data_IF_367523846480
#
_entry.id   IF_367523846480
#
_cell.length_a   1.000
_cell.length_b   1.000
_cell.length_c   1.000
_cell.angle_alpha   90.00
_cell.angle_beta   90.00
_cell.angle_gamma   90.00
#
_symmetry.space_group_name_H-M   'P 1'
#
loop_
_entity.id
_entity.type
_entity.pdbx_description
1 polymer ?
#
# COMPACT_ATOMS: atom_id res chain seq x y z
N UNK A 1 -32.62 29.33 7.83
CA UNK A 1 -31.67 29.29 9.18
C UNK A 1 -30.70 28.30 9.04
N UNK A 2 -29.87 27.85 9.33
CA UNK A 2 -29.05 27.25 9.09
C UNK A 2 -27.71 26.47 10.47
N UNK A 3 -28.24 25.43 10.66
CA UNK A 3 -27.55 24.16 11.48
C UNK A 3 -26.51 23.49 11.22
N UNK A 4 -25.37 24.76 10.74
CA UNK A 4 -24.37 23.95 10.32
C UNK A 4 -22.75 24.43 11.02
N UNK A 5 -23.25 26.35 12.04
CA UNK A 5 -21.86 26.39 12.28
C UNK A 5 -21.94 26.02 13.92
N UNK A 6 -21.22 24.95 13.84
CA UNK A 6 -20.33 24.58 15.82
C UNK A 6 -19.53 23.55 15.59
N UNK A 7 -18.03 23.70 14.79
CA UNK A 7 -17.37 22.63 14.87
C UNK A 7 -16.29 23.30 14.24
N UNK A 8 -15.86 24.00 15.05
CA UNK A 8 -14.26 25.11 14.60
C UNK A 8 -14.06 25.45 16.27
N UNK A 9 -13.25 25.33 16.50
CA UNK A 9 -12.82 25.32 18.34
C UNK A 9 -12.89 23.83 19.35
N UNK A 10 -12.27 23.07 18.77
CA UNK A 10 -11.82 22.20 20.09
C UNK A 10 -10.66 21.35 19.97
N UNK A 11 -9.74 21.99 20.02
CA UNK A 11 -8.01 21.73 19.98
C UNK A 11 -7.41 22.38 20.50
N UNK A 12 -7.62 22.10 22.34
CA UNK A 12 -6.55 21.78 23.13
C UNK A 12 -7.27 20.94 24.28
N UNK A 13 -6.51 19.81 24.35
CA UNK A 13 -6.13 19.42 25.99
C UNK A 13 -6.14 20.08 26.59
N UNK A 14 -6.84 20.15 28.06
CA UNK A 14 -6.99 21.01 29.46
C UNK A 14 -5.65 20.27 30.11
N UNK A 15 -5.41 21.15 30.47
CA UNK A 15 -3.46 21.21 31.18
C UNK A 15 -3.86 20.79 32.90
N UNK A 16 -3.43 19.43 33.11
CA UNK A 16 -3.91 19.27 34.55
C UNK A 16 -2.89 20.16 35.41
N UNK A 17 -3.72 20.11 36.20
CA UNK A 17 -3.40 20.96 37.54
C UNK A 17 -2.98 19.78 38.39
N UNK A 18 -2.21 20.60 39.42
CA UNK A 18 -1.10 19.24 40.42
C UNK A 18 -2.27 19.35 41.43
N UNK A 19 -3.07 17.71 41.41
CA UNK A 19 -3.70 17.49 42.50
C UNK A 19 -3.07 17.18 44.03
N UNK A 20 -3.02 18.25 44.83
CA UNK A 20 -2.51 18.06 45.90
C UNK A 20 -4.11 16.60 46.64
N UNK A 21 -3.84 15.84 46.85
CA UNK A 21 -4.19 14.42 47.91
C UNK A 21 -3.24 13.64 48.15
N UNK A 22 -2.88 13.41 49.48
CA UNK A 22 -1.74 12.76 49.80
C UNK A 22 -2.55 10.81 50.36
N UNK A 23 -1.17 10.46 49.07
CA UNK A 23 -1.91 9.14 49.32
C UNK A 23 -1.24 8.35 50.39
N UNK A 24 -1.80 7.01 51.26
CA UNK A 24 -1.78 5.98 51.95
C UNK A 24 -0.18 5.49 51.78
N UNK A 25 0.82 4.90 52.40
CA UNK A 25 2.54 4.44 52.25
C UNK A 25 1.83 3.14 52.24
N UNK A 26 1.50 2.25 51.71
CA UNK A 26 1.63 0.61 51.67
C UNK A 26 2.69 0.30 51.12
N UNK A 27 3.78 -0.04 51.99
CA UNK A 27 5.27 -0.03 51.02
C UNK A 27 5.51 -1.45 50.82
N UNK A 28 4.88 -2.34 50.98
CA UNK A 28 5.09 -3.69 50.01
C UNK A 28 3.95 -4.37 49.68
N UNK A 29 3.17 -4.50 48.50
CA UNK A 29 2.65 -5.54 47.82
C UNK A 29 3.15 -7.05 48.82
N UNK A 30 2.35 -7.35 49.32
CA UNK A 30 2.55 -9.04 49.27
C UNK A 30 2.33 -9.46 48.29
N UNK A 31 3.52 -10.43 47.78
CA UNK A 31 3.88 -10.99 46.96
C UNK A 31 2.67 -11.82 46.55
N UNK A 32 2.35 -11.44 45.17
CA UNK A 32 1.19 -11.81 44.44
C UNK A 32 1.58 -13.62 44.26
N UNK A 33 0.45 -13.83 45.25
CA UNK A 33 0.29 -15.73 44.78
C UNK A 33 0.46 -15.93 43.25
N UNK A 34 1.22 -17.00 43.24
CA UNK A 34 1.85 -17.76 41.74
C UNK A 34 0.95 -17.94 40.57
N UNK A 35 -0.51 -17.72 40.87
CA UNK A 35 -1.72 -18.01 40.17
C UNK A 35 -2.06 -17.31 38.88
N UNK A 36 -1.05 -16.18 38.54
CA UNK A 36 -2.12 -15.61 37.46
C UNK A 36 -0.61 -15.19 36.64
N UNK A 37 -0.09 -15.53 35.41
CA UNK A 37 0.36 -15.48 34.29
C UNK A 37 0.12 -14.69 33.28
N UNK A 38 -1.16 -14.00 33.71
CA UNK A 38 -1.89 -13.39 32.25
C UNK A 38 -1.76 -11.52 32.42
N UNK A 39 -0.99 -11.30 31.22
CA UNK A 39 -0.67 -10.02 31.28
C UNK A 39 -1.52 -9.10 31.32
N UNK A 40 -1.44 -7.99 32.75
CA UNK A 40 -2.46 -6.70 32.86
C UNK A 40 -3.21 -6.17 32.24
N UNK A 41 -3.21 -5.75 30.70
CA UNK A 41 -4.43 -5.87 29.68
C UNK A 41 -4.98 -6.80 29.05
N UNK A 42 -4.50 -8.41 29.78
CA UNK A 42 -5.54 -9.50 29.36
C UNK A 42 -6.58 -9.50 31.19
N UNK A 43 -6.01 -9.30 32.41
CA UNK A 43 -6.35 -8.70 33.14
C UNK A 43 -7.39 -7.89 33.27
N UNK A 44 -7.11 -6.65 32.85
CA UNK A 44 -8.12 -5.48 32.83
C UNK A 44 -9.24 -5.94 31.70
N UNK A 45 -9.23 -6.44 30.80
CA UNK A 45 -10.20 -6.38 29.66
C UNK A 45 -11.05 -8.09 30.23
N UNK A 46 -10.55 -8.97 31.05
CA UNK A 46 -11.50 -9.98 31.76
C UNK A 46 -12.47 -9.25 32.86
N UNK A 47 -11.60 -8.25 33.45
CA UNK A 47 -12.82 -7.57 34.50
C UNK A 47 -13.65 -6.57 33.88
N UNK A 48 -13.35 -6.12 33.21
CA UNK A 48 -14.21 -4.75 32.39
C UNK A 48 -15.48 -5.87 31.46
N UNK A 49 -15.23 -6.96 31.07
CA UNK A 49 -15.42 -8.01 30.07
C UNK A 49 -15.64 -9.26 30.49
N UNK A 50 -16.01 -9.19 31.61
CA UNK A 50 -16.05 -11.20 32.52
C UNK A 50 -16.82 -11.79 31.54
N UNK A 51 -16.42 -12.92 31.17
CA UNK A 51 -17.08 -14.10 30.29
C UNK A 51 -17.93 -14.42 30.96
N UNK A 52 -19.35 -14.39 29.72
CA UNK A 52 -20.31 -15.14 30.20
C UNK A 52 -20.70 -16.26 30.96
N UNK A 53 -21.79 -15.81 31.89
CA UNK A 53 -22.00 -16.93 33.13
C UNK A 53 -22.17 -18.43 32.43
N UNK A 54 -22.86 -18.52 31.70
CA UNK A 54 -22.96 -19.64 30.49
C UNK A 54 -22.17 -20.09 29.35
N UNK A 55 -20.97 -19.01 29.38
CA UNK A 55 -19.54 -19.76 28.59
C UNK A 55 -19.10 -20.93 29.05
N UNK A 56 -19.10 -22.09 29.34
CA UNK A 56 -18.04 -23.03 29.61
C UNK A 56 -16.82 -22.78 29.72
N UNK A 57 -16.01 -22.94 30.95
CA UNK A 57 -14.92 -23.20 31.23
C UNK A 57 -14.29 -23.91 29.68
N UNK A 58 -12.94 -23.29 29.20
CA UNK A 58 -12.11 -23.68 28.19
C UNK A 58 -11.91 -24.97 28.52
N UNK A 59 -12.16 -26.30 28.08
CA UNK A 59 -11.86 -27.67 28.19
C UNK A 59 -10.63 -27.83 28.77
N UNK A 60 -9.64 -26.97 28.22
CA UNK A 60 -8.26 -26.95 29.01
C UNK A 60 -7.81 -26.86 30.81
N UNK A 61 -8.70 -25.79 30.42
CA UNK A 61 -8.68 -25.32 31.94
C UNK A 61 -9.73 -25.89 33.30
N UNK A 62 -10.48 -27.26 32.84
CA UNK A 62 -11.44 -28.00 33.47
C UNK A 62 -10.73 -28.97 34.31
N UNK A 63 -10.13 -28.68 35.89
CA UNK A 63 -9.54 -29.74 36.54
C UNK A 63 -10.15 -31.26 36.26
N UNK A 64 -11.86 -31.50 36.21
CA UNK A 64 -12.16 -32.50 36.13
C UNK A 64 -11.79 -33.29 34.49
N UNK A 65 -11.61 -32.67 33.78
CA UNK A 65 -11.37 -33.44 32.21
C UNK A 65 -9.44 -33.96 32.55
N UNK A 66 -9.05 -33.35 33.12
CA UNK A 66 -7.50 -34.19 33.77
C UNK A 66 -7.52 -35.30 34.72
N UNK A 67 -8.46 -35.44 35.20
CA UNK A 67 -8.86 -36.38 36.28
C UNK A 67 -8.98 -37.35 35.56
N UNK A 68 -8.89 -38.66 35.50
CA UNK A 68 -8.92 -39.83 35.17
C UNK A 68 -10.21 -40.74 35.43
N UNK A 69 -11.04 -40.43 37.09
CA UNK A 69 -11.99 -40.84 37.51
C UNK A 69 -12.99 -39.98 37.65
N UNK A 70 -12.90 -38.80 36.80
CA UNK A 70 -14.46 -37.74 36.96
C UNK A 70 -15.11 -37.99 35.60
N UNK A 71 -14.45 -38.90 34.51
CA UNK A 71 -15.61 -39.50 33.47
C UNK A 71 -16.29 -38.87 32.70
N UNK A 72 -15.95 -37.40 33.13
CA UNK A 72 -16.18 -36.28 32.13
C UNK A 72 -15.68 -36.68 30.26
N UNK A 73 -16.42 -36.51 29.73
CA UNK A 73 -15.78 -36.85 27.86
C UNK A 73 -15.59 -35.17 27.31
N UNK A 74 -14.67 -35.66 26.02
CA UNK A 74 -13.97 -34.62 26.19
C UNK A 74 -14.92 -34.26 25.19
N UNK A 75 -14.99 -32.27 24.65
CA UNK A 75 -15.72 -32.07 23.63
C UNK A 75 -15.41 -32.45 22.13
N UNK A 76 -16.00 -32.79 21.30
CA UNK A 76 -16.44 -33.45 20.21
C UNK A 76 -15.17 -32.96 19.45
N UNK A 77 -14.88 -31.90 19.08
CA UNK A 77 -13.44 -31.20 18.32
C UNK A 77 -12.06 -31.89 18.85
N UNK A 78 -12.35 -32.13 19.83
CA UNK A 78 -10.79 -32.43 20.76
C UNK A 78 -10.89 -33.92 20.91
N UNK A 79 -11.96 -34.31 21.32
CA UNK A 79 -12.01 -35.72 20.77
C UNK A 79 -11.80 -37.02 19.60
N UNK A 80 -11.92 -35.52 18.67
CA UNK A 80 -11.50 -35.87 17.29
C UNK A 80 -10.08 -35.96 16.81
N UNK A 81 -9.80 -34.92 17.15
CA UNK A 81 -8.02 -34.46 17.15
C UNK A 81 -7.15 -35.49 18.23
N UNK A 82 -7.95 -35.73 18.90
CA UNK A 82 -6.97 -37.27 20.39
C UNK A 82 -7.11 -38.75 19.13
N UNK A 83 -8.63 -38.76 19.20
CA UNK A 83 -8.68 -40.10 18.13
C UNK A 83 -7.75 -40.63 16.66
N UNK A 84 -7.91 -38.91 15.66
CA UNK A 84 -7.02 -38.77 15.02
C UNK A 84 -5.27 -39.36 15.39
N UNK A 85 -5.18 -38.55 16.71
CA UNK A 85 -3.68 -39.07 17.03
C UNK A 85 -3.38 -40.25 17.14
N UNK A 86 -4.14 -41.01 18.43
CA UNK A 86 -3.88 -42.55 18.28
C UNK A 86 -4.08 -43.43 16.92
N UNK A 87 -5.08 -42.86 16.52
CA UNK A 87 -4.80 -44.05 15.02
C UNK A 87 -3.69 -43.64 14.14
N UNK A 88 -2.70 -42.31 14.47
CA UNK A 88 -1.66 -42.22 13.70
C UNK A 88 -0.55 -42.73 14.47
N UNK A 89 -0.51 -43.57 15.54
CA UNK A 89 1.05 -43.53 16.55
C UNK A 89 0.67 -44.58 16.80
N UNK A 90 1.98 -45.26 17.62
CA UNK A 90 2.02 -46.45 18.16
C UNK A 90 2.55 -45.70 19.61
N UNK A 91 1.83 -46.34 20.57
CA UNK A 91 2.06 -45.79 22.02
C UNK A 91 2.84 -47.00 22.68
N UNK A 92 4.02 -47.38 22.92
CA UNK A 92 4.99 -48.39 23.49
C UNK A 92 4.33 -49.17 25.05
N UNK A 93 3.53 -48.29 25.56
CA UNK A 93 3.59 -49.20 26.99
C UNK A 93 1.99 -49.49 27.46
N UNK A 94 0.85 -49.26 26.30
CA UNK A 94 -0.39 -49.58 26.16
C UNK A 94 -1.23 -48.90 27.27
N UNK A 95 -0.81 -47.64 27.63
CA UNK A 95 -1.14 -47.01 28.83
C UNK A 95 -2.73 -46.61 29.12
N UNK A 96 -3.03 -46.49 30.03
CA UNK A 96 -4.78 -46.73 30.11
C UNK A 96 -5.25 -45.31 29.53
N UNK A 97 -6.49 -45.13 28.65
CA UNK A 97 -6.85 -44.14 28.01
C UNK A 97 -7.25 -42.75 28.50
N UNK A 98 -7.11 -42.95 29.82
CA UNK A 98 -7.60 -41.88 30.82
C UNK A 98 -6.09 -40.96 30.74
N UNK A 99 -4.89 -41.49 31.42
CA UNK A 99 -3.42 -41.34 31.15
C UNK A 99 -3.31 -40.61 30.07
N UNK A 100 -3.68 -41.30 28.52
CA UNK A 100 -3.25 -40.91 27.41
C UNK A 100 -4.31 -39.38 27.66
N UNK A 101 -5.10 -39.26 28.02
CA UNK A 101 -5.96 -38.23 27.54
C UNK A 101 -5.50 -36.76 28.32
N UNK A 102 -4.83 -37.50 29.63
CA UNK A 102 -4.45 -36.08 30.03
C UNK A 102 -3.22 -35.41 29.89
N UNK A 103 -2.60 -36.49 29.40
CA UNK A 103 -1.19 -36.33 28.48
C UNK A 103 -1.29 -35.16 27.59
N UNK A 104 -2.40 -35.73 26.76
CA UNK A 104 -3.13 -35.12 25.03
C UNK A 104 -3.41 -33.19 25.62
N UNK A 105 -3.99 -33.18 27.09
CA UNK A 105 -4.81 -31.91 27.07
C UNK A 105 -3.41 -31.04 27.69
N UNK A 106 -2.34 -31.83 28.38
CA UNK A 106 -1.19 -30.77 28.73
C UNK A 106 -0.26 -30.90 27.82
N UNK A 107 0.02 -31.02 26.89
CA UNK A 107 0.30 -30.95 25.48
C UNK A 107 -0.34 -30.28 24.67
N UNK A 108 -1.72 -30.29 25.25
CA UNK A 108 -2.59 -29.05 23.90
C UNK A 108 -2.37 -27.86 24.39
N UNK A 109 -2.36 -27.54 26.28
CA UNK A 109 -1.83 -26.91 26.55
C UNK A 109 -0.33 -25.79 26.69
N UNK A 110 0.12 -26.86 26.50
CA UNK A 110 1.86 -26.27 26.24
C UNK A 110 1.89 -26.12 24.95
N UNK A 111 1.31 -26.76 23.86
CA UNK A 111 1.52 -26.19 22.37
C UNK A 111 0.97 -24.92 22.32
N UNK A 112 -0.32 -24.60 23.22
CA UNK A 112 -1.10 -23.26 22.95
C UNK A 112 -0.08 -22.01 23.75
N UNK A 113 0.45 -22.41 24.59
CA UNK A 113 1.50 -21.42 25.15
C UNK A 113 2.43 -21.14 24.38
N UNK A 114 3.18 -22.15 23.70
CA UNK A 114 4.37 -22.45 23.04
C UNK A 114 4.05 -20.85 22.02
N UNK A 115 2.87 -21.31 21.38
CA UNK A 115 2.05 -20.75 20.18
C UNK A 115 2.04 -19.43 20.29
N UNK A 116 1.89 -18.93 21.23
CA UNK A 116 1.25 -17.13 21.41
C UNK A 116 2.74 -16.40 22.20
N UNK A 117 3.65 -17.27 22.25
CA UNK A 117 4.74 -16.10 22.56
C UNK A 117 5.92 -16.18 21.53
N UNK A 118 6.83 -17.23 20.68
CA UNK A 118 7.91 -17.19 20.05
C UNK A 118 7.55 -18.69 19.40
N UNK A 119 7.26 -18.83 17.97
CA UNK A 119 7.46 -20.64 17.19
C UNK A 119 9.11 -20.93 17.45
N UNK A 120 9.86 -21.66 17.94
CA UNK A 120 10.81 -22.10 17.54
C UNK A 120 10.92 -22.56 15.95
N UNK A 121 12.48 -21.39 15.37
CA UNK A 121 11.89 -22.11 13.74
C UNK A 121 12.87 -23.84 13.94
N UNK A 122 11.87 -24.32 13.46
CA UNK A 122 11.62 -25.69 13.38
C UNK A 122 10.05 -26.33 12.90
N UNK A 123 9.72 -26.47 11.90
CA UNK A 123 8.52 -26.90 11.77
C UNK A 123 8.20 -28.79 12.04
N UNK A 124 7.80 -28.91 13.49
CA UNK A 124 7.46 -30.23 14.25
C UNK A 124 5.99 -29.65 14.09
N UNK A 125 4.62 -30.33 13.63
CA UNK A 125 3.52 -30.26 13.22
C UNK A 125 2.63 -30.09 14.96
N UNK A 126 1.87 -29.10 14.70
CA UNK A 126 1.16 -29.70 16.03
C UNK A 126 1.06 -31.25 16.81
N UNK A 127 0.56 -32.26 15.84
CA UNK A 127 0.48 -33.74 15.96
C UNK A 127 2.01 -34.27 16.68
N UNK A 128 2.85 -33.62 15.72
CA UNK A 128 4.42 -34.64 16.35
C UNK A 128 4.74 -34.09 17.44
N UNK A 129 4.76 -32.76 18.06
CA UNK A 129 4.80 -32.10 19.26
C UNK A 129 3.94 -33.17 20.29
N UNK A 130 2.77 -33.24 20.34
CA UNK A 130 2.16 -33.94 21.16
C UNK A 130 1.81 -35.81 21.27
N UNK A 131 2.35 -36.21 19.84
CA UNK A 131 2.93 -37.52 20.09
C UNK A 131 4.07 -37.13 21.00
N UNK A 132 5.57 -36.22 20.96
CA UNK A 132 6.27 -36.75 21.83
C UNK A 132 6.09 -36.33 23.00
N UNK A 133 5.08 -35.03 23.57
CA UNK A 133 4.74 -34.97 25.22
C UNK A 133 3.81 -36.78 25.47
N UNK A 134 3.30 -37.37 24.59
CA UNK A 134 2.05 -38.28 25.08
C UNK A 134 3.34 -39.88 24.92
N UNK A 135 4.67 -39.74 24.85
CA UNK A 135 5.56 -40.60 24.28
C UNK A 135 5.07 -41.42 23.00
N UNK A 136 4.62 -41.09 22.08
CA UNK A 136 3.81 -41.80 20.82
C UNK A 136 5.15 -41.48 20.09
N UNK A 137 5.03 -42.86 18.86
CA UNK A 137 5.68 -42.42 17.83
C UNK A 137 4.72 -42.40 16.97
N UNK A 138 5.27 -42.12 15.68
CA UNK A 138 4.21 -42.11 14.49
C UNK A 138 4.75 -43.56 13.95
N UNK A 139 3.23 -44.08 13.62
CA UNK A 139 3.38 -45.57 12.33
C UNK A 139 3.69 -44.60 11.34
N UNK A 140 5.24 -45.24 10.67
CA UNK A 140 5.71 -44.99 9.76
C UNK A 140 5.00 -46.05 8.72
N UNK A 141 3.92 -45.76 7.46
CA UNK A 141 3.73 -46.55 7.43
C UNK A 141 4.67 -47.08 6.27
N UNK A 142 5.29 -48.09 6.22
CA UNK A 142 6.20 -48.94 6.02
C UNK A 142 5.46 -49.71 4.77
N UNK A 143 4.94 -48.86 3.77
CA UNK A 143 4.19 -49.16 2.37
C UNK A 143 5.63 -49.13 1.62
N UNK A 144 6.55 -50.37 1.33
CA UNK A 144 7.19 -50.11 0.20
C UNK A 144 8.62 -49.56 0.02
N UNK A 145 9.44 -49.70 0.17
CA UNK A 145 10.96 -49.04 0.13
C UNK A 145 12.28 -49.76 0.79
N UNK A 146 12.34 -50.92 0.71
CA UNK A 146 13.84 -51.55 1.26
C UNK A 146 14.68 -50.36 0.34
N UNK A 147 15.20 -49.90 1.03
CA UNK A 147 16.31 -49.18 0.36
C UNK A 147 17.27 -48.58 1.56
N UNK A 148 18.18 -49.93 2.40
CA UNK A 148 19.13 -49.58 2.93
C UNK A 148 20.13 -48.70 2.79
N UNK A 149 19.71 -47.61 3.86
CA UNK A 149 20.88 -46.25 3.15
C UNK A 149 21.47 -46.01 4.61
N UNK A 150 22.26 -45.81 5.31
CA UNK A 150 22.26 -45.08 6.09
C UNK A 150 22.16 -43.77 6.37
N UNK A 151 21.78 -42.96 8.08
CA UNK A 151 22.23 -41.92 8.14
C UNK A 151 23.20 -41.12 8.94
N UNK A 152 23.90 -41.18 8.01
CA UNK A 152 24.85 -39.58 8.00
C UNK A 152 24.21 -38.37 7.98
N UNK A 153 24.74 -37.78 9.04
CA UNK A 153 24.61 -36.47 9.56
C UNK A 153 25.26 -35.46 9.00
N UNK A 154 25.81 -35.29 7.91
CA UNK A 154 26.55 -34.37 7.23
C UNK A 154 25.89 -33.32 6.68
N UNK A 155 26.07 -32.02 7.69
CA UNK A 155 25.32 -30.69 7.40
C UNK A 155 26.40 -30.19 6.53
N UNK A 156 26.18 -30.45 5.29
CA UNK A 156 27.39 -29.73 4.30
C UNK A 156 26.64 -28.61 3.93
N UNK A 157 26.58 -27.33 4.20
CA UNK A 157 26.26 -25.63 3.97
C UNK A 157 26.16 -26.15 2.11
N UNK A 158 25.89 -26.45 1.45
CA UNK A 158 26.13 -26.46 0.38
C UNK A 158 25.29 -25.18 -0.36
N UNK A 159 26.05 -24.44 -0.82
CA UNK A 159 26.04 -23.40 -1.89
C UNK A 159 24.35 -23.67 -2.56
N UNK A 160 23.04 -23.55 -2.52
CA UNK A 160 21.74 -24.07 -3.26
C UNK A 160 22.20 -23.35 -4.35
N UNK A 161 22.86 -23.70 -5.63
CA UNK A 161 22.47 -23.17 -6.97
C UNK A 161 21.38 -22.96 -6.99
N UNK A 162 21.39 -21.10 -7.26
CA UNK A 162 19.70 -20.15 -7.26
C UNK A 162 18.73 -20.71 -8.26
N UNK A 163 19.54 -21.99 -9.38
CA UNK A 163 18.95 -22.54 -10.47
C UNK A 163 18.03 -23.77 -10.11
N UNK A 164 18.74 -24.26 -8.72
CA UNK A 164 17.74 -25.58 -8.54
C UNK A 164 16.07 -25.41 -7.75
N UNK A 165 15.26 -25.94 -8.39
CA UNK A 165 13.84 -25.87 -7.93
C UNK A 165 13.49 -26.66 -7.37
N UNK A 166 13.57 -25.91 -5.77
CA UNK A 166 13.34 -26.39 -4.47
C UNK A 166 11.38 -26.12 -4.73
N UNK A 167 10.85 -26.98 -5.64
CA UNK A 167 9.44 -26.94 -5.52
C UNK A 167 8.67 -27.73 -6.24
N UNK A 168 7.15 -27.72 -5.86
CA UNK A 168 6.55 -28.24 -6.79
C UNK A 168 6.46 -27.68 -8.09
N UNK A 169 6.31 -28.66 -9.31
CA UNK A 169 6.38 -28.29 -10.76
C UNK A 169 5.26 -27.85 -11.11
N UNK A 170 4.80 -26.44 -11.66
CA UNK A 170 3.42 -26.37 -11.69
C UNK A 170 3.86 -25.81 -13.88
N UNK A 171 3.03 -26.53 -14.75
CA UNK A 171 3.17 -26.50 -15.98
C UNK A 171 2.26 -25.65 -16.60
N UNK A 172 1.15 -25.61 -15.93
CA UNK A 172 0.00 -24.42 -16.84
C UNK A 172 -0.53 -23.70 -15.43
N UNK A 173 0.48 -22.48 -15.28
CA UNK A 173 0.32 -21.97 -14.19
C UNK A 173 -1.09 -20.72 -15.03
N UNK A 174 -1.83 -20.93 -14.42
CA UNK A 174 -3.41 -18.92 -14.54
C UNK A 174 -3.02 -18.47 -13.29
N UNK A 175 -2.16 -17.55 -13.88
CA UNK A 175 -1.88 -16.48 -12.92
C UNK A 175 -1.70 -15.56 -13.66
N UNK A 176 -2.09 -14.06 -13.05
CA UNK A 176 -2.11 -12.93 -14.00
C UNK A 176 -1.29 -11.71 -13.45
N UNK A 177 0.17 -11.53 -13.95
CA UNK A 177 1.11 -10.30 -13.07
C UNK A 177 0.79 -9.17 -14.51
N UNK A 178 0.95 -8.18 -13.34
CA UNK A 178 0.75 -7.29 -14.34
C UNK A 178 2.18 -6.01 -13.59
N UNK A 179 2.49 -5.55 -14.81
CA UNK A 179 4.02 -4.62 -14.68
C UNK A 179 3.01 -2.83 -14.59
N UNK A 180 3.44 -2.39 -13.56
CA UNK A 180 3.00 -1.08 -13.14
C UNK A 180 4.04 0.07 -13.20
N UNK A 181 4.04 0.92 -13.49
CA UNK A 181 4.79 1.96 -13.50
C UNK A 181 5.46 2.65 -11.91
N UNK A 182 6.78 2.34 -12.06
CA UNK A 182 6.95 2.93 -10.81
C UNK A 182 6.53 4.50 -9.98
N UNK A 183 6.18 4.33 -8.66
CA UNK A 183 5.75 6.21 -8.51
C UNK A 183 7.55 6.45 -7.80
N UNK A 184 7.48 7.84 -8.97
CA UNK A 184 8.63 8.75 -8.72
C UNK A 184 8.38 9.82 -7.76
N UNK A 185 8.41 10.21 -6.76
CA UNK A 185 7.96 11.82 -5.96
C UNK A 185 8.41 12.70 -6.78
N UNK A 186 7.94 13.59 -6.77
CA UNK A 186 8.50 15.30 -7.83
C UNK A 186 9.58 15.42 -7.37
N UNK A 187 10.34 15.54 -7.73
CA UNK A 187 11.86 15.83 -7.86
C UNK A 187 13.09 14.88 -7.35
N UNK A 188 12.53 14.07 -7.42
CA UNK A 188 13.79 12.55 -7.00
C UNK A 188 13.65 11.73 -9.14
N UNK A 189 14.91 11.37 -8.89
CA UNK A 189 15.04 11.01 -10.31
C UNK A 189 14.42 9.28 -10.55
N UNK A 190 14.12 8.59 -11.68
CA UNK A 190 13.84 7.38 -12.21
C UNK A 190 14.65 6.35 -11.42
N UNK A 191 14.03 5.31 -10.76
CA UNK A 191 15.22 4.10 -10.73
C UNK A 191 14.43 3.31 -12.04
N UNK A 192 15.88 3.14 -12.84
CA UNK A 192 15.47 1.99 -13.58
C UNK A 192 15.76 0.08 -13.09
N UNK A 193 16.58 0.00 -12.45
CA UNK A 193 16.99 -1.24 -11.99
C UNK A 193 15.64 -1.87 -11.00
N UNK A 194 14.41 -0.81 -10.71
CA UNK A 194 13.47 -1.10 -10.43
C UNK A 194 12.11 -1.55 -10.93
N UNK A 195 11.65 -2.60 -11.03
CA UNK A 195 10.88 -2.95 -11.38
C UNK A 195 9.26 -2.99 -10.31
N UNK A 196 7.85 -2.89 -10.39
CA UNK A 196 6.98 -3.10 -10.00
C UNK A 196 5.79 -3.58 -10.39
N UNK A 197 5.46 -4.27 -9.73
CA UNK A 197 4.48 -5.59 -10.21
C UNK A 197 2.84 -5.65 -9.49
N UNK A 198 1.81 -5.65 -9.65
CA UNK A 198 0.63 -6.17 -9.43
C UNK A 198 0.94 -8.00 -9.34
N UNK A 199 0.33 -8.44 -8.14
CA UNK A 199 0.68 -9.92 -8.25
C UNK A 199 -0.43 -10.49 -7.50
N UNK A 200 -1.25 -11.70 -7.77
CA UNK A 200 -2.06 -12.64 -6.78
C UNK A 200 -1.75 -12.53 -5.80
N UNK A 201 -2.82 -12.15 -4.64
CA UNK A 201 -2.38 -12.25 -3.36
C UNK A 201 -1.86 -13.80 -2.72
N UNK A 202 -2.06 -14.14 -2.63
CA UNK A 202 -2.27 -16.26 -2.86
C UNK A 202 -0.59 -16.40 -3.33
N UNK A 203 0.35 -15.50 -4.48
CA UNK A 203 1.73 -15.49 -4.76
C UNK A 203 2.78 -15.36 -3.64
N UNK A 204 3.60 -16.45 -3.60
CA UNK A 204 5.00 -15.79 -2.82
C UNK A 204 6.33 -14.98 -3.44
N UNK A 205 6.76 -14.55 -3.08
CA UNK A 205 8.41 -14.15 -3.22
C UNK A 205 8.97 -15.34 -4.19
N UNK A 206 9.35 -16.33 -3.92
CA UNK A 206 10.02 -17.47 -4.31
C UNK A 206 9.01 -17.93 -5.86
N UNK A 207 7.69 -18.01 -5.47
CA UNK A 207 6.98 -18.35 -6.46
C UNK A 207 7.25 -16.79 -8.18
N UNK A 208 7.41 -15.76 -7.62
CA UNK A 208 7.47 -14.80 -8.34
C UNK A 208 8.67 -14.91 -8.98
N UNK A 209 10.01 -14.99 -8.05
CA UNK A 209 11.47 -14.99 -8.81
C UNK A 209 11.25 -16.61 -9.53
N UNK A 210 10.92 -17.71 -9.34
CA UNK A 210 11.14 -18.68 -10.47
C UNK A 210 9.94 -18.40 -11.70
N UNK A 211 8.63 -17.74 -11.66
CA UNK A 211 7.72 -16.94 -12.74
C UNK A 211 8.78 -16.24 -13.36
N UNK A 212 9.13 -15.33 -13.09
CA UNK A 212 9.61 -13.97 -13.83
C UNK A 212 11.09 -14.79 -14.79
N UNK A 213 12.29 -15.80 -14.08
CA UNK A 213 12.85 -16.40 -15.00
C UNK A 213 12.48 -17.44 -15.67
N UNK A 214 11.76 -18.35 -15.44
CA UNK A 214 11.36 -19.63 -16.36
C UNK A 214 10.34 -18.94 -17.41
N UNK A 215 9.58 -17.98 -17.20
CA UNK A 215 8.93 -17.32 -18.19
C UNK A 215 9.11 -16.41 -19.07
N UNK A 216 10.04 -15.31 -18.18
CA UNK A 216 10.26 -14.34 -18.90
C UNK A 216 11.69 -14.09 -18.73
N UNK A 217 12.31 -15.12 -18.77
CA UNK A 217 14.38 -15.19 -18.76
C UNK A 217 14.74 -13.76 -17.63
N UNK A 218 14.01 -13.49 -17.14
CA UNK A 218 14.28 -12.27 -16.12
C UNK A 218 15.18 -12.42 -14.88
N UNK A 219 16.09 -12.49 -14.63
CA UNK A 219 16.98 -12.42 -13.45
C UNK A 219 16.61 -11.47 -12.42
N UNK A 220 16.45 -11.75 -11.28
CA UNK A 220 16.07 -10.75 -10.32
C UNK A 220 17.18 -10.47 -8.97
N UNK A 221 17.03 -9.56 -8.48
CA UNK A 221 18.12 -9.63 -7.25
C UNK A 221 17.79 -9.30 -6.10
N UNK A 222 16.40 -8.97 -5.65
CA UNK A 222 15.65 -9.06 -4.80
C UNK A 222 14.00 -8.42 -4.91
N UNK A 223 13.32 -9.05 -4.12
CA UNK A 223 11.95 -9.25 -4.23
C UNK A 223 11.43 -8.79 -2.96
N UNK A 224 10.91 -7.48 -2.93
CA UNK A 224 9.85 -6.45 -1.77
C UNK A 224 8.64 -6.95 -1.81
N UNK A 225 7.19 -7.40 -0.90
CA UNK A 225 6.25 -7.78 -1.25
C UNK A 225 5.53 -7.08 -0.06
N UNK A 226 4.35 -6.39 -1.07
CA UNK A 226 3.29 -5.35 0.31
C UNK A 226 2.12 -5.93 -0.38
N UNK A 227 1.26 -6.04 0.74
CA UNK A 227 -0.08 -6.33 0.78
C UNK A 227 -1.33 -4.81 0.83
N UNK A 228 -1.50 -4.31 -0.13
CA UNK A 228 -2.62 -3.45 0.04
C UNK A 228 -3.81 -3.70 0.32
N UNK A 229 -4.79 -3.45 1.21
CA UNK A 229 -5.93 -3.47 1.51
C UNK A 229 -6.40 -2.43 0.87
N UNK A 230 -7.97 -2.54 0.12
CA UNK A 230 -8.59 -1.42 -0.16
C UNK A 230 -9.08 -0.52 1.50
N UNK A 231 -9.26 0.73 1.26
CA UNK A 231 -9.99 1.71 2.09
C UNK A 231 -11.08 1.31 2.66
N UNK A 232 -11.68 1.45 3.77
CA UNK A 232 -13.70 1.40 4.44
C UNK A 232 -14.01 2.61 3.78
N UNK A 233 -15.02 1.91 2.42
CA UNK A 233 -16.12 3.13 2.30
C UNK A 233 -17.27 2.82 2.09
N UNK A 234 -18.57 3.47 1.67
CA UNK A 234 -19.73 3.56 2.12
C UNK A 234 -20.16 2.78 0.68
N UNK A 235 -20.99 1.53 0.45
CA UNK A 235 -21.62 1.05 -0.51
C UNK A 235 -23.18 2.47 -0.72
N UNK A 236 -23.66 2.42 -2.27
CA UNK A 236 -24.59 3.31 -3.08
C UNK A 236 -25.63 3.12 -2.01
N UNK A 237 -25.89 2.09 -1.11
CA UNK A 237 -26.85 1.62 -0.12
C UNK A 237 -26.12 2.31 0.93
N UNK A 238 -25.35 2.99 1.69
CA UNK A 238 -25.05 3.45 2.73
C UNK A 238 -24.01 2.66 3.68
N UNK A 239 -24.32 1.19 3.32
CA UNK A 239 -23.71 0.31 3.75
C UNK A 239 -21.85 0.38 3.70
N UNK A 240 -21.45 0.55 5.31
CA UNK A 240 -20.00 0.32 5.48
C UNK A 240 -19.66 -0.40 4.92
N UNK A 241 -18.65 -1.13 3.77
CA UNK A 241 -18.11 -2.19 2.87
C UNK A 241 -16.53 -1.84 3.02
N UNK A 242 -15.67 -2.71 2.67
CA UNK A 242 -14.69 -2.26 2.41
C UNK A 242 -14.63 -2.17 0.44
N UNK A 243 -14.19 -1.18 0.46
CA UNK A 243 -13.93 -0.87 -1.21
C UNK A 243 -13.15 -2.08 -1.83
N UNK A 244 -13.34 -3.43 -2.89
CA UNK A 244 -13.50 -4.76 -2.88
C UNK A 244 -12.46 -4.22 -4.23
N UNK A 245 -11.95 -5.73 -4.63
CA UNK A 245 -11.53 -5.03 -6.11
C UNK A 245 -10.10 -5.09 -6.40
N UNK A 246 -9.28 -5.96 -7.46
CA UNK A 246 -8.43 -5.74 -8.14
C UNK A 246 -7.31 -4.59 -8.12
N UNK A 247 -8.22 -3.38 -8.24
CA UNK A 247 -7.50 -1.83 -7.96
C UNK A 247 -7.86 -1.71 -6.53
N UNK A 248 -8.37 -1.84 -5.88
CA UNK A 248 -8.07 -1.42 -4.34
C UNK A 248 -7.53 -2.56 -3.45
N UNK A 249 -7.70 -3.53 -3.58
CA UNK A 249 -7.27 -4.65 -2.56
C UNK A 249 -6.21 -5.86 -3.94
N UNK A 250 -4.81 -5.05 -3.84
CA UNK A 250 -3.82 -6.10 -4.76
C UNK A 250 -2.48 -6.82 -3.54
N UNK A 251 -1.50 -7.21 -3.82
CA UNK A 251 -0.49 -7.81 -3.65
C UNK A 251 0.85 -7.12 -4.68
N UNK A 252 1.35 -5.94 -4.15
CA UNK A 252 2.28 -5.55 -5.00
C UNK A 252 3.60 -6.20 -4.87
N UNK A 253 4.14 -6.52 -5.42
CA UNK A 253 5.98 -6.60 -5.61
C UNK A 253 7.03 -5.81 -6.60
N UNK A 254 7.88 -5.43 -5.28
CA UNK A 254 9.18 -4.80 -5.89
C UNK A 254 10.13 -5.43 -6.42
N UNK A 255 10.43 -5.38 -7.13
CA UNK A 255 11.98 -5.88 -7.86
C UNK A 255 12.77 -5.57 -8.37
N UNK A 256 13.88 -5.95 -7.75
CA UNK A 256 15.67 -5.54 -8.10
C UNK A 256 15.87 -6.13 -9.52
N UNK A 257 16.26 -5.44 -10.50
CA UNK A 257 16.29 -6.50 -11.96
C UNK A 257 17.80 -5.70 -11.79
N UNK A 258 18.61 -6.61 -12.88
CA UNK A 258 20.09 -7.02 -12.73
C UNK A 258 20.29 -5.61 -14.19
N UNK A 259 19.31 -5.80 -14.77
CA UNK A 259 19.55 -4.87 -16.12
C UNK A 259 18.76 -3.83 -16.03
N UNK A 260 19.06 -2.17 -15.96
CA UNK A 260 17.66 -1.33 -16.37
C UNK A 260 17.02 -1.34 -16.74
N UNK A 261 16.17 -0.82 -16.56
CA UNK A 261 14.67 -0.72 -17.45
C UNK A 261 13.84 0.54 -17.63
N UNK A 262 13.47 1.14 -18.63
CA UNK A 262 13.14 2.20 -18.76
C UNK A 262 11.51 2.09 -19.82
N UNK A 263 10.85 2.98 -19.15
CA UNK A 263 9.42 2.86 -19.83
C UNK A 263 9.54 3.34 -21.47
N UNK A 264 8.60 3.34 -22.42
CA UNK A 264 8.82 3.57 -23.94
C UNK A 264 8.70 4.80 -23.80
N UNK A 265 7.44 5.24 -23.03
CA UNK A 265 7.22 6.75 -22.42
C UNK A 265 8.06 7.69 -21.39
N UNK A 266 9.38 6.82 -21.08
CA UNK A 266 10.23 8.11 -20.44
C UNK A 266 10.83 9.04 -20.95
N UNK A 267 10.55 10.18 -20.40
CA UNK A 267 11.24 11.49 -20.84
C UNK A 267 12.30 11.59 -20.91
N UNK A 268 13.10 11.08 -19.95
CA UNK A 268 14.48 11.02 -19.23
C UNK A 268 15.50 10.57 -20.56
N UNK A 269 14.67 8.96 -20.92
CA UNK A 269 15.71 8.01 -21.66
C UNK A 269 15.04 8.92 -23.37
N UNK A 270 14.31 9.66 -23.74
CA UNK A 270 13.93 9.75 -24.94
C UNK A 270 14.77 11.05 -25.20
N UNK A 271 15.29 11.79 -24.03
CA UNK A 271 16.00 13.27 -24.02
C UNK A 271 17.49 12.51 -24.29
N UNK A 272 18.06 11.24 -23.42
CA UNK A 272 18.98 10.77 -23.29
C UNK A 272 19.73 9.93 -24.78
N UNK A 273 18.71 9.07 -25.64
CA UNK A 273 18.66 8.56 -26.92
C UNK A 273 18.47 10.11 -27.98
N UNK A 274 18.22 11.26 -27.78
CA UNK A 274 18.04 12.05 -28.57
C UNK A 274 19.58 12.63 -28.49
N UNK A 275 20.32 12.68 -27.50
CA UNK A 275 22.16 13.13 -27.24
C UNK A 275 22.78 12.63 -27.86
N UNK A 276 22.64 11.14 -27.69
CA UNK A 276 23.39 9.99 -27.59
C UNK A 276 23.45 9.81 -29.39
N UNK A 277 22.19 10.43 -30.27
CA UNK A 277 21.96 10.13 -31.62
C UNK A 277 22.00 11.54 -32.27
N UNK A 278 23.06 12.67 -31.37
CA UNK A 278 22.79 13.98 -32.01
C UNK A 278 22.02 14.54 -32.27
N UNK A 279 20.20 14.27 -32.17
CA UNK A 279 19.26 15.30 -32.25
C UNK A 279 18.44 16.01 -31.55
N UNK A 280 19.19 15.69 -30.18
CA UNK A 280 19.23 16.75 -28.92
C UNK A 280 17.35 16.17 -28.82
N UNK A 281 16.65 17.47 -28.35
CA UNK A 281 14.97 17.20 -27.69
C UNK A 281 13.91 16.97 -28.85
N UNK A 282 14.28 16.61 -30.19
CA UNK A 282 13.85 16.14 -31.34
C UNK A 282 12.84 15.24 -31.10
N UNK A 283 12.93 13.74 -30.89
CA UNK A 283 12.52 12.69 -30.49
C UNK A 283 11.50 13.34 -29.09
N UNK A 284 11.41 13.77 -27.65
CA UNK A 284 10.86 14.10 -26.84
C UNK A 284 9.27 15.11 -27.31
N UNK A 285 10.28 15.82 -28.39
CA UNK A 285 9.09 17.13 -28.93
C UNK A 285 8.00 16.27 -30.00
N UNK A 286 8.79 14.94 -30.68
CA UNK A 286 7.78 14.60 -32.03
C UNK A 286 6.75 13.74 -30.98
N UNK A 287 6.90 12.91 -30.07
CA UNK A 287 6.26 12.23 -29.10
C UNK A 287 5.40 13.08 -28.98
N UNK A 288 5.51 14.37 -28.26
CA UNK A 288 4.22 15.40 -27.45
C UNK A 288 3.51 15.92 -28.61
N UNK A 289 3.79 15.87 -29.70
CA UNK A 289 3.21 16.52 -31.09
C UNK A 289 2.41 15.28 -31.28
N UNK A 290 2.49 14.13 -31.46
CA UNK A 290 2.00 13.19 -31.76
C UNK A 290 0.68 12.57 -30.53
N UNK A 291 1.25 12.73 -29.54
CA UNK A 291 0.14 12.80 -28.57
C UNK A 291 -0.53 13.74 -28.64
N UNK A 292 -0.78 15.03 -28.61
CA UNK A 292 -1.63 16.24 -28.78
C UNK A 292 -2.15 15.91 -30.43
N UNK A 293 -1.76 15.38 -31.30
CA UNK A 293 -2.47 15.35 -32.51
C UNK A 293 -3.35 14.03 -32.28
N UNK A 294 -3.40 12.78 -31.67
CA UNK A 294 -4.29 11.67 -31.72
C UNK A 294 -5.24 11.60 -30.33
N UNK A 295 -4.68 12.97 -28.96
CA UNK A 295 -5.57 12.68 -28.05
C UNK A 295 -5.89 14.01 -27.58
N UNK A 296 -5.64 14.93 -28.34
CA UNK A 296 -5.79 16.43 -27.82
C UNK A 296 -5.57 17.13 -26.12
N UNK A 297 -4.26 16.50 -25.96
CA UNK A 297 -4.70 16.32 -24.43
C UNK A 297 -4.23 17.93 -23.46
N UNK A 298 -3.46 19.17 -24.13
CA UNK A 298 -3.65 20.41 -24.15
C UNK A 298 -5.22 21.20 -24.01
N UNK A 299 -5.79 20.81 -25.23
CA UNK A 299 -7.39 21.08 -25.43
C UNK A 299 -8.23 20.11 -24.01
N UNK A 300 -7.93 19.25 -23.74
CA UNK A 300 -8.79 18.19 -22.61
C UNK A 300 -7.96 19.16 -21.56
N UNK A 301 -7.13 19.04 -20.99
CA UNK A 301 -6.89 19.85 -19.61
C UNK A 301 -7.20 21.31 -19.72
N UNK A 302 -7.03 22.22 -20.54
CA UNK A 302 -7.80 23.33 -20.80
C UNK A 302 -9.43 23.48 -20.81
N UNK A 303 -10.13 22.44 -21.40
CA UNK A 303 -11.61 22.00 -21.27
C UNK A 303 -11.10 21.62 -19.48
N UNK A 304 -10.72 20.71 -19.12
CA UNK A 304 -10.92 20.47 -17.51
C UNK A 304 -10.79 21.26 -16.73
N UNK A 305 -9.83 22.95 -16.89
CA UNK A 305 -9.22 23.46 -15.96
C UNK A 305 -10.48 24.72 -16.07
N UNK A 306 -11.46 24.88 -17.15
CA UNK A 306 -12.54 25.67 -17.86
C UNK A 306 -13.72 24.95 -16.51
N UNK A 307 -13.94 24.06 -16.93
CA UNK A 307 -14.90 23.10 -15.89
C UNK A 307 -15.18 23.38 -15.04
N UNK A 308 -13.39 22.82 -13.85
CA UNK A 308 -13.07 23.09 -12.89
C UNK A 308 -13.07 24.60 -12.15
N UNK A 309 -13.34 25.75 -13.27
CA UNK A 309 -12.89 27.10 -12.77
C UNK A 309 -14.54 27.06 -13.16
N UNK A 310 -15.46 26.82 -14.32
CA UNK A 310 -16.69 27.12 -13.99
C UNK A 310 -17.89 26.90 -12.65
N UNK A 311 -16.94 25.28 -12.17
CA UNK A 311 -17.63 24.54 -10.75
C UNK A 311 -17.27 25.21 -9.81
N UNK A 312 -15.93 25.98 -9.45
CA UNK A 312 -15.71 26.93 -8.63
C UNK A 312 -15.87 27.95 -7.84
N UNK A 313 -16.24 28.55 -9.22
CA UNK A 313 -16.65 30.09 -9.20
C UNK A 313 -18.45 29.81 -8.94
N UNK A 314 -18.93 28.87 -9.19
CA UNK A 314 -20.29 28.78 -9.09
C UNK A 314 -20.69 29.00 -10.72
N UNK A 315 -21.89 28.33 -11.15
CA UNK A 315 -23.02 28.39 -11.92
C UNK A 315 -23.63 30.27 -12.52
N UNK A 316 -22.90 30.84 -11.40
CA UNK A 316 -23.54 32.35 -11.59
C UNK A 316 -22.81 33.57 -12.19
N UNK A 317 -21.79 32.25 -13.05
CA UNK A 317 -21.08 33.38 -13.53
C UNK A 317 -21.87 34.30 -14.78
N UNK A 318 -22.27 35.22 -14.04
CA UNK A 318 -22.74 36.66 -14.49
C UNK A 318 -24.02 36.38 -15.93
N UNK A 319 -25.16 37.59 -15.26
CA UNK A 319 -25.46 38.39 -16.44
C UNK A 319 -25.07 39.31 -17.43
N UNK A 320 -25.18 39.46 -18.54
CA UNK A 320 -24.54 39.99 -19.37
C UNK A 320 -25.03 41.59 -18.91
N UNK A 321 -25.30 42.00 -17.98
CA UNK A 321 -25.58 43.32 -16.71
C UNK A 321 -24.84 43.85 -16.33
N UNK A 322 -23.87 42.49 -15.05
CA UNK A 322 -23.10 43.25 -14.18
C UNK A 322 -21.72 43.34 -14.58
N UNK A 323 -21.96 44.73 -14.14
CA UNK A 323 -20.46 45.99 -14.73
C UNK A 323 -19.19 44.97 -14.36
N UNK A 324 -18.48 44.38 -15.24
CA UNK A 324 -17.46 43.68 -15.33
C UNK A 324 -15.49 44.83 -15.12
N UNK A 325 -15.42 44.62 -14.73
CA UNK A 325 -14.07 45.53 -14.29
C UNK A 325 -12.95 45.26 -15.58
N UNK A 326 -12.82 43.77 -16.08
CA UNK A 326 -12.26 43.50 -17.34
C UNK A 326 -12.81 43.66 -18.14
N UNK A 327 -14.15 44.22 -18.71
CA UNK A 327 -14.69 45.02 -19.73
C UNK A 327 -14.26 46.46 -19.30
N UNK A 328 -14.64 47.19 -18.57
CA UNK A 328 -14.53 48.23 -18.14
C UNK A 328 -12.90 48.71 -18.76
N UNK A 329 -12.33 48.05 -18.09
CA UNK A 329 -10.73 47.97 -18.46
C UNK A 329 -10.31 47.98 -20.24
N UNK A 330 -10.79 46.80 -20.44
CA UNK A 330 -10.80 46.70 -21.91
C UNK A 330 -11.80 47.77 -22.76
N UNK A 331 -12.43 48.60 -22.22
CA UNK A 331 -13.07 49.91 -22.93
C UNK A 331 -12.09 51.11 -23.03
N UNK A 332 -11.32 51.17 -21.39
CA UNK A 332 -10.43 52.45 -20.80
C UNK A 332 -9.48 52.02 -21.89
N UNK A 333 -8.50 51.11 -21.97
CA UNK A 333 -7.45 50.66 -23.25
C UNK A 333 -7.99 51.02 -24.28
N UNK A 334 -9.25 50.61 -25.01
CA UNK A 334 -9.84 51.40 -26.52
C UNK A 334 -9.86 52.47 -26.46
N UNK A 335 -10.50 53.23 -25.74
CA UNK A 335 -10.29 55.04 -25.79
C UNK A 335 -9.21 55.52 -25.34
N UNK A 336 -7.98 54.70 -24.77
CA UNK A 336 -7.02 54.81 -24.55
C UNK A 336 -6.07 55.56 -25.30
N UNK A 337 -6.41 54.39 -26.31
CA UNK A 337 -5.81 54.03 -27.71
C UNK A 337 -6.23 55.00 -28.67
N UNK A 338 -7.36 54.98 -28.54
CA UNK A 338 -7.70 55.84 -29.68
C UNK A 338 -7.40 57.45 -29.62
N UNK A 339 -7.90 57.78 -28.25
CA UNK A 339 -6.95 59.36 -27.68
C UNK A 339 -5.48 59.53 -28.22
N UNK A 340 -4.29 58.62 -27.70
CA UNK A 340 -3.40 58.29 -28.30
C UNK A 340 -3.10 58.45 -29.67
N UNK A 341 -3.83 57.82 -30.52
CA UNK A 341 -4.05 57.80 -31.65
C UNK A 341 -4.22 58.83 -32.41
N UNK A 342 -5.08 60.04 -31.89
CA UNK A 342 -6.06 61.24 -32.50
C UNK A 342 -4.58 62.38 -31.79
N UNK A 343 -4.57 62.62 -30.91
CA UNK A 343 -3.03 63.03 -30.37
C UNK A 343 -2.16 62.87 -31.33
N UNK A 344 -1.08 61.37 -32.00
CA UNK A 344 -0.67 61.24 -33.20
C UNK A 344 -0.64 62.44 -34.38
N UNK A 345 -2.11 62.17 -34.93
CA UNK A 345 -2.62 62.62 -35.98
C UNK A 345 -2.18 64.15 -36.04
N UNK A 346 -2.83 64.82 -34.83
CA UNK A 346 -3.34 66.44 -34.15
C UNK A 346 -1.36 66.61 -34.88
N UNK A 347 -0.38 66.29 -33.76
CA UNK A 347 0.74 66.37 -33.67
C UNK A 347 1.47 66.34 -35.21
N UNK A 348 1.35 65.40 -36.00
CA UNK A 348 1.95 64.81 -38.04
C UNK A 348 1.23 66.30 -38.24
N UNK A 349 -0.27 66.82 -38.03
CA UNK A 349 -0.70 67.89 -38.69
C UNK A 349 -0.32 69.33 -38.25
N UNK A 350 0.26 69.47 -36.93
CA UNK A 350 1.33 70.20 -36.57
C UNK A 350 2.63 70.27 -37.04
N UNK A 351 3.10 69.55 -37.18
CA UNK A 351 4.56 68.91 -38.09
C UNK A 351 4.57 69.80 -38.90
N UNK A 352 3.20 69.00 -40.05
CA UNK A 352 3.35 69.68 -41.66
C UNK A 352 3.27 70.78 -41.78
N UNK A 353 1.96 71.99 -40.77
CA UNK A 353 2.02 73.10 -41.28
C UNK A 353 3.64 74.28 -40.76
N UNK A 354 4.28 73.48 -39.65
CA UNK A 354 5.39 73.78 -39.23
C UNK A 354 6.38 73.72 -40.05
N UNK A 355 6.84 72.93 -40.55
CA UNK A 355 7.50 72.26 -41.99
C UNK A 355 6.98 73.30 -43.31
N UNK A 356 6.04 73.19 -43.80
CA UNK A 356 5.71 74.37 -44.65
C UNK A 356 5.81 75.84 -44.39
N UNK A 357 6.16 75.81 -43.41
CA UNK A 357 6.03 77.68 -42.45
C UNK A 357 7.68 77.98 -42.91
N UNK A 358 8.40 76.72 -42.57
CA UNK A 358 9.87 76.89 -42.17
C UNK A 358 10.30 76.77 -43.77
N UNK A 359 9.39 76.41 -45.06
CA UNK A 359 10.36 76.42 -46.20
C UNK A 359 10.60 78.06 -46.46
N UNK A 360 11.25 78.86 -46.81
CA UNK A 360 12.03 79.72 -46.74
C UNK A 360 11.15 80.23 -48.47
N UNK A 361 10.66 81.29 -48.84
CA UNK A 361 10.42 81.17 -50.49
C UNK A 361 11.96 81.99 -50.91
N UNK A 362 12.79 81.61 -50.99
CA UNK A 362 13.97 81.36 -51.78
C UNK A 362 13.77 81.27 -53.52
N UNK A 363 12.78 81.71 -54.13
CA UNK A 363 12.70 81.85 -55.62
C UNK A 363 12.12 83.16 -56.44
N UNK A 364 11.90 83.89 -56.07
CA UNK A 364 11.36 84.89 -57.15
C UNK A 364 11.62 86.23 -56.78
N UNK A 365 12.91 86.39 -57.37
CA UNK A 365 13.71 87.72 -57.39
C UNK A 365 14.96 87.36 -58.49
N UNK A 366 14.92 86.93 -59.47
CA UNK A 366 15.92 87.24 -60.76
C UNK A 366 15.30 87.07 -62.14
N UNK A 367 14.56 87.92 -62.67
CA UNK A 367 14.70 88.35 -63.90
C UNK A 367 13.68 89.63 -64.13
N UNK A 368 14.52 90.62 -64.17
CA UNK A 368 14.23 91.69 -64.84
C UNK A 368 15.01 92.94 -64.70
N UNK A 369 16.27 93.09 -65.77
CA UNK A 369 17.23 94.77 -66.09
C UNK A 369 17.71 94.09 -67.67
N UNK A 370 16.77 94.33 -68.68
CA UNK A 370 17.59 94.30 -69.74
C UNK A 370 16.77 95.75 -70.72
#
# INVERSE_FOLDING_TARGET
>A
MSRVIRRAFSAFPPRAGPSSLPAPATLFPSASSATSTLPQSVRRRRAEHPPHPQSAPSPLSDPELHDPSSGKRFPLELEKDYRDLISSSEFPDGGDDAQLRGLFLKGTAEWKSRVRGFAPRGRTGRHEYLLGVMGGQKLTSSHGGEGEGEPTPTSTSASADPNQIVGQRIYLPNIQIRLMRNHTPPGQSYDPFIATFRIPPSMTKTDLRSYLLAVYNLKVTFIRTDNYIGEVGRSRTGEIKRKGGSSNTYKRAVVGLNEPFHYPDDMEELYAQGAKSGKGDEPALARDKWLEQNYSLRTSEEMRKRAMFKYYKGSRWRSRTHANLGNTVKEIMKRRKEREDKVTEEVKRRYALVSQASVPAEGEQVAQAA
#
